data_IF_619989132774
#
_entry.id   IF_619989132774
#
_cell.length_a   1.000
_cell.length_b   1.000
_cell.length_c   1.000
_cell.angle_alpha   90.00
_cell.angle_beta   90.00
_cell.angle_gamma   90.00
#
_symmetry.space_group_name_H-M   'P 1'
#
loop_
_entity.id
_entity.type
_entity.pdbx_description
1 polymer ?
#
# COMPACT_ATOMS: atom_id res chain seq x y z
N UNK A 1 -12.05 -23.74 19.76
CA UNK A 1 -11.52 -22.58 18.78
C UNK A 1 -12.53 -21.44 18.67
N UNK A 2 -12.15 -20.26 18.33
CA UNK A 2 -12.86 -19.05 18.25
C UNK A 2 -13.96 -18.86 17.17
N UNK A 3 -14.87 -19.75 17.01
CA UNK A 3 -15.91 -20.06 15.62
C UNK A 3 -16.22 -18.90 15.79
N UNK A 4 -16.58 -17.57 16.29
CA UNK A 4 -17.22 -16.47 15.96
C UNK A 4 -16.09 -15.23 14.86
N UNK A 5 -14.57 -15.94 14.37
CA UNK A 5 -13.87 -15.44 14.05
C UNK A 5 -13.38 -16.35 12.98
N UNK A 6 -14.22 -17.24 12.63
CA UNK A 6 -13.85 -18.72 11.79
C UNK A 6 -15.02 -18.09 10.49
N UNK A 7 -14.52 -17.77 9.62
CA UNK A 7 -15.13 -17.74 8.23
C UNK A 7 -15.43 -18.76 7.26
N UNK A 8 -16.02 -18.65 6.23
CA UNK A 8 -15.38 -19.40 4.85
C UNK A 8 -15.40 -19.29 3.69
N UNK A 9 -14.78 -19.69 2.99
CA UNK A 9 -14.35 -18.15 1.84
C UNK A 9 -14.07 -18.73 0.49
N UNK A 10 -15.13 -19.16 -0.56
CA UNK A 10 -14.32 -19.85 -1.53
C UNK A 10 -15.13 -19.44 -2.93
N UNK A 11 -14.12 -19.82 -3.79
CA UNK A 11 -14.08 -18.96 -5.01
C UNK A 11 -15.55 -20.07 -6.04
N UNK A 12 -15.90 -20.90 -5.62
CA UNK A 12 -16.47 -22.13 -6.06
C UNK A 12 -18.48 -21.27 -5.89
N UNK A 13 -19.17 -21.00 -6.71
CA UNK A 13 -20.34 -21.07 -6.91
C UNK A 13 -20.67 -21.78 -5.74
N UNK A 14 -20.45 -23.03 -5.98
CA UNK A 14 -21.44 -23.66 -4.82
C UNK A 14 -20.64 -23.78 -3.56
N UNK A 15 -22.03 -23.28 -2.57
CA UNK A 15 -21.00 -22.73 -1.23
C UNK A 15 -21.89 -23.90 -0.17
N UNK A 16 -21.02 -25.16 0.00
CA UNK A 16 -21.49 -25.92 0.92
C UNK A 16 -21.74 -25.31 2.48
N UNK A 17 -22.72 -26.33 3.05
CA UNK A 17 -23.37 -25.90 4.68
C UNK A 17 -22.23 -26.19 4.83
N UNK A 18 -21.39 -26.03 6.09
CA UNK A 18 -20.17 -26.69 7.08
C UNK A 18 -20.48 -26.19 8.02
N UNK A 19 -20.68 -27.28 9.24
CA UNK A 19 -21.04 -27.59 10.42
C UNK A 19 -19.49 -28.14 10.96
N UNK A 20 -19.00 -27.26 11.87
CA UNK A 20 -17.61 -27.76 12.97
C UNK A 20 -18.11 -27.75 14.23
N UNK A 21 -18.34 -29.06 15.31
CA UNK A 21 -18.75 -28.88 16.15
C UNK A 21 -20.39 -28.48 16.87
N UNK A 22 -20.79 -28.41 15.67
CA UNK A 22 -22.47 -28.34 15.80
C UNK A 22 -22.56 -26.79 15.06
N UNK A 23 -21.20 -25.98 15.53
CA UNK A 23 -21.72 -24.55 14.79
C UNK A 23 -21.27 -24.34 13.29
N UNK A 24 -22.56 -24.08 12.69
CA UNK A 24 -22.38 -23.37 11.40
C UNK A 24 -21.49 -21.95 10.79
N UNK A 25 -20.35 -22.79 9.93
CA UNK A 25 -19.55 -21.65 9.66
C UNK A 25 -20.08 -20.61 8.67
N UNK A 26 -20.33 -19.39 8.90
CA UNK A 26 -20.96 -18.57 8.11
C UNK A 26 -19.81 -18.34 6.58
N UNK A 27 -19.91 -17.56 5.59
CA UNK A 27 -19.56 -18.04 4.28
C UNK A 27 -19.79 -16.71 3.97
N UNK A 28 -18.42 -15.79 3.67
CA UNK A 28 -17.98 -14.39 3.29
C UNK A 28 -17.20 -14.43 2.18
N UNK A 29 -17.50 -13.19 1.37
CA UNK A 29 -16.55 -13.08 0.64
C UNK A 29 -15.77 -12.31 0.54
N UNK A 30 -15.88 -11.49 1.50
CA UNK A 30 -14.51 -10.78 2.28
C UNK A 30 -14.59 -10.87 3.60
N UNK A 31 -13.34 -10.75 3.99
CA UNK A 31 -13.00 -11.00 5.72
C UNK A 31 -11.80 -10.15 6.06
N UNK A 32 -11.64 -9.43 7.26
CA UNK A 32 -10.94 -8.35 7.67
C UNK A 32 -9.95 -9.51 8.54
N UNK A 33 -8.72 -9.71 7.98
CA UNK A 33 -7.38 -10.59 9.14
C UNK A 33 -6.22 -9.38 9.09
N UNK A 34 -6.37 -9.08 10.70
CA UNK A 34 -4.65 -8.36 10.82
C UNK A 34 -4.70 -7.22 9.74
N UNK A 35 -6.05 -6.38 9.55
CA UNK A 35 -6.06 -5.43 8.86
C UNK A 35 -5.83 -5.49 7.78
N UNK A 36 -5.51 -6.90 7.31
CA UNK A 36 -5.82 -6.91 5.65
C UNK A 36 -7.13 -7.44 5.19
N UNK A 37 -8.05 -6.80 3.82
CA UNK A 37 -9.16 -6.95 3.65
C UNK A 37 -8.63 -8.19 2.50
N UNK A 38 -8.97 -9.34 3.37
CA UNK A 38 -8.88 -10.60 2.43
C UNK A 38 -10.08 -10.82 1.16
N UNK A 39 -10.14 -11.23 -0.04
CA UNK A 39 -11.66 -11.14 -0.82
C UNK A 39 -11.09 -12.24 -1.62
N UNK A 40 -12.32 -13.55 -2.50
CA UNK A 40 -11.08 -14.83 -2.53
C UNK A 40 -11.32 -14.34 -4.65
N UNK A 41 -11.85 -13.20 -4.72
CA UNK A 41 -11.52 -13.07 -6.51
C UNK A 41 -10.33 -12.85 -6.75
N UNK A 42 -10.13 -12.48 -8.11
CA UNK A 42 -8.57 -12.58 -8.65
C UNK A 42 -8.49 -11.07 -8.51
N UNK A 43 -9.49 -9.81 -8.04
CA UNK A 43 -9.15 -8.78 -7.83
C UNK A 43 -9.05 -8.36 -6.35
N UNK A 44 -8.38 -9.28 -5.73
CA UNK A 44 -7.70 -8.73 -4.11
C UNK A 44 -6.88 -8.59 -4.70
N UNK A 45 -5.85 -8.62 -5.43
CA UNK A 45 -4.20 -8.02 -5.75
C UNK A 45 -4.31 -6.84 -5.98
N UNK A 46 -4.97 -6.25 -7.15
CA UNK A 46 -6.01 -4.68 -6.98
C UNK A 46 -6.31 -3.88 -6.02
N UNK A 47 -6.75 -4.63 -5.44
CA UNK A 47 -7.72 -4.00 -4.12
C UNK A 47 -6.44 -3.28 -3.29
N UNK A 48 -5.44 -4.12 -2.27
CA UNK A 48 -4.45 -4.33 -1.77
C UNK A 48 -3.35 -3.35 -2.35
N UNK A 49 -3.03 -3.59 -3.82
CA UNK A 49 -1.70 -2.41 -4.38
C UNK A 49 -2.67 -1.09 -4.18
N UNK A 50 -3.72 -1.05 -4.40
CA UNK A 50 -4.62 0.49 -4.82
C UNK A 50 -4.63 0.70 -2.70
N UNK A 51 -4.45 0.01 -2.14
CA UNK A 51 -4.90 0.57 -0.61
C UNK A 51 -3.09 0.76 -0.42
N UNK A 52 -2.23 0.08 -0.80
CA UNK A 52 -0.85 0.83 -0.16
C UNK A 52 -0.37 1.71 -0.66
N UNK A 53 -0.52 1.67 -1.85
CA UNK A 53 -0.68 3.02 -2.42
C UNK A 53 -1.02 4.22 -2.07
N UNK A 54 -2.46 4.59 -1.74
CA UNK A 54 -3.19 5.38 -1.09
C UNK A 54 -2.81 5.73 0.36
N UNK A 55 -1.97 4.39 1.29
CA UNK A 55 -1.31 4.87 2.35
C UNK A 55 0.14 5.31 2.40
N UNK A 56 0.64 4.59 0.98
CA UNK A 56 2.32 5.26 0.99
C UNK A 56 2.18 6.54 0.13
N UNK A 57 1.17 7.18 -0.47
CA UNK A 57 0.89 8.32 -0.40
C UNK A 57 0.64 9.81 0.54
N UNK A 58 -0.27 9.03 1.15
CA UNK A 58 -0.37 9.57 3.01
C UNK A 58 1.04 10.03 3.70
N UNK A 59 1.63 8.97 3.78
CA UNK A 59 2.77 8.73 4.31
C UNK A 59 3.75 10.07 3.60
N UNK A 60 4.10 9.51 2.49
CA UNK A 60 4.78 10.47 1.49
C UNK A 60 4.42 12.24 1.89
N UNK A 61 3.24 12.69 1.34
CA UNK A 61 2.79 14.00 1.93
C UNK A 61 2.99 14.54 3.12
N UNK A 62 2.95 13.65 4.43
CA UNK A 62 3.61 14.16 5.75
C UNK A 62 5.25 14.57 5.39
N UNK A 63 6.08 13.03 5.03
CA UNK A 63 7.62 13.22 4.85
C UNK A 63 7.60 14.53 4.03
N UNK A 64 7.09 14.87 3.19
CA UNK A 64 7.31 15.91 1.69
C UNK A 64 6.90 17.13 2.70
N UNK A 65 5.88 17.45 3.85
CA UNK A 65 5.43 18.96 4.69
C UNK A 65 6.40 19.04 5.74
N UNK A 66 6.95 17.69 6.06
CA UNK A 66 8.39 18.42 7.16
C UNK A 66 9.13 18.62 6.45
N UNK A 67 9.75 18.04 5.32
CA UNK A 67 10.49 18.61 4.61
C UNK A 67 11.01 19.84 3.97
N UNK A 68 9.71 20.67 4.10
CA UNK A 68 9.98 21.82 3.98
C UNK A 68 10.48 22.78 5.08
N UNK A 69 11.21 22.31 6.28
CA UNK A 69 11.73 22.87 7.26
C UNK A 69 13.59 22.68 7.08
N UNK A 70 13.45 21.55 6.09
CA UNK A 70 14.49 21.28 5.92
C UNK A 70 15.42 22.19 5.32
N UNK A 71 17.11 22.17 5.13
CA UNK A 71 18.19 22.67 3.99
C UNK A 71 17.97 21.92 2.50
N UNK A 72 17.76 22.14 1.81
CA UNK A 72 18.11 21.67 0.41
C UNK A 72 19.38 21.51 -0.19
N UNK A 73 19.86 20.60 0.88
CA UNK A 73 21.16 19.77 0.02
C UNK A 73 21.13 18.52 -0.60
N UNK A 74 21.93 18.19 -0.94
CA UNK A 74 21.80 17.06 -2.15
C UNK A 74 22.11 16.13 -1.28
N UNK A 75 22.31 16.22 0.03
CA UNK A 75 21.97 15.00 1.02
C UNK A 75 21.02 14.89 1.31
N UNK A 76 20.34 15.42 1.37
CA UNK A 76 18.70 15.94 2.07
C UNK A 76 18.05 15.41 0.97
N UNK A 77 17.96 16.01 -0.27
CA UNK A 77 17.47 15.51 -1.17
C UNK A 77 17.96 13.89 -1.76
N UNK A 78 18.96 13.54 -1.69
CA UNK A 78 18.91 11.96 -1.67
C UNK A 78 18.18 10.89 -1.02
N UNK A 79 18.03 11.38 0.55
CA UNK A 79 17.45 10.56 1.90
C UNK A 79 16.30 10.94 1.02
N UNK A 80 16.08 11.80 0.64
CA UNK A 80 13.91 11.88 -0.16
C UNK A 80 13.97 11.07 -1.00
N UNK A 81 14.70 10.44 -2.21
CA UNK A 81 14.85 10.04 -2.82
C UNK A 81 14.65 8.47 -2.40
N UNK A 82 15.98 8.26 -1.93
CA UNK A 82 15.62 7.01 -1.28
C UNK A 82 14.63 6.07 -0.41
N UNK A 83 14.03 7.33 0.23
CA UNK A 83 12.94 6.93 0.77
C UNK A 83 11.62 6.42 0.03
N UNK A 84 11.83 7.55 -0.99
CA UNK A 84 10.37 7.35 -1.56
C UNK A 84 10.77 5.83 -2.75
N UNK A 85 12.03 5.72 -3.09
CA UNK A 85 11.92 4.79 -3.72
C UNK A 85 11.36 3.34 -2.95
N UNK A 86 11.92 3.27 -1.51
CA UNK A 86 11.59 1.89 -0.47
C UNK A 86 10.19 1.75 -0.49
N UNK A 87 9.51 3.24 -0.61
CA UNK A 87 7.91 3.25 -0.13
C UNK A 87 7.63 2.87 -1.65
N UNK A 88 7.86 3.27 -2.58
CA UNK A 88 7.16 2.52 -4.05
C UNK A 88 7.12 1.16 -4.34
N UNK A 89 8.30 0.82 -4.10
CA UNK A 89 8.68 -0.70 -3.76
C UNK A 89 7.67 -1.98 -2.60
N UNK A 90 7.52 -1.05 -1.70
CA UNK A 90 6.53 -1.71 -1.08
C UNK A 90 5.09 -1.44 -1.10
N UNK A 91 4.33 -0.43 -2.25
CA UNK A 91 3.20 -0.48 -2.61
C UNK A 91 3.31 -1.42 -3.20
N UNK A 92 4.12 -1.42 -4.62
CA UNK A 92 3.95 -2.29 -5.41
C UNK A 92 4.29 -4.25 -4.97
N UNK A 93 4.58 -4.25 -3.77
CA UNK A 93 5.06 -5.55 -3.09
C UNK A 93 6.19 -6.28 -3.81
N UNK A 94 7.38 -5.24 -4.60
CA UNK A 94 8.41 -6.00 -5.18
C UNK A 94 9.19 -5.68 -4.60
N UNK A 95 10.85 -7.12 -4.71
CA UNK A 95 11.64 -6.88 -4.13
C UNK A 95 12.90 -6.02 -4.62
N UNK A 96 13.60 -5.45 -3.96
CA UNK A 96 15.27 -5.12 -4.66
C UNK A 96 16.33 -5.85 -5.65
N UNK A 97 15.79 -7.00 -5.31
CA UNK A 97 16.27 -7.99 -5.99
C UNK A 97 15.30 -8.53 -7.93
N UNK A 98 14.15 -8.08 -7.99
CA UNK A 98 13.16 -7.70 -9.37
C UNK A 98 14.05 -7.17 -10.67
N UNK A 99 15.45 -6.46 -10.29
CA UNK A 99 16.09 -5.90 -11.37
C UNK A 99 15.20 -4.60 -11.84
N UNK A 100 13.84 -4.21 -11.37
CA UNK A 100 13.39 -2.82 -11.68
C UNK A 100 13.85 -1.66 -12.01
N UNK A 101 13.77 -0.98 -12.99
CA UNK A 101 14.53 0.25 -13.08
C UNK A 101 13.56 1.31 -12.68
N UNK A 102 14.20 2.95 -12.29
CA UNK A 102 13.17 3.73 -11.12
C UNK A 102 12.13 4.29 -12.31
N UNK A 103 12.75 4.29 -13.63
CA UNK A 103 11.53 4.55 -14.51
C UNK A 103 9.98 3.82 -14.35
N UNK A 104 10.44 2.50 -14.61
CA UNK A 104 9.48 1.11 -14.23
C UNK A 104 8.50 1.39 -13.29
N UNK A 105 9.15 1.24 -12.00
CA UNK A 105 8.33 1.83 -11.19
C UNK A 105 7.19 2.77 -11.14
N UNK A 106 8.10 3.98 -12.01
CA UNK A 106 7.60 5.52 -11.26
C UNK A 106 6.37 5.05 -12.24
N UNK A 107 6.35 4.42 -13.34
CA UNK A 107 5.14 4.33 -14.27
C UNK A 107 4.19 3.41 -14.05
N UNK A 108 4.36 2.19 -12.92
CA UNK A 108 3.31 2.22 -12.33
C UNK A 108 2.46 2.52 -11.30
N UNK A 109 3.26 3.27 -10.39
CA UNK A 109 2.97 4.05 -9.17
C UNK A 109 2.53 5.02 -9.51
N UNK A 110 2.79 5.68 -10.73
CA UNK A 110 2.24 7.08 -11.08
C UNK A 110 2.07 8.18 -9.94
N UNK A 111 3.34 7.74 -8.89
CA UNK A 111 3.85 9.13 -7.47
C UNK A 111 4.53 9.91 -7.48
N UNK A 112 4.24 11.48 -7.55
CA UNK A 112 4.92 12.41 -7.91
C UNK A 112 6.67 12.12 -7.70
N UNK A 113 7.25 13.08 -7.94
CA UNK A 113 8.75 13.35 -7.43
C UNK A 113 8.50 13.83 -6.19
N UNK A 114 9.31 13.40 -4.99
CA UNK A 114 9.20 14.19 -3.84
C UNK A 114 9.91 14.94 -3.73
N UNK A 115 10.98 15.04 -4.54
CA UNK A 115 11.86 16.21 -4.01
C UNK A 115 11.79 17.43 -4.51
N UNK A 116 10.58 17.00 -5.79
CA UNK A 116 10.30 18.59 -6.86
C UNK A 116 8.78 18.66 -5.86
N UNK A 117 8.38 17.85 -4.80
CA UNK A 117 6.75 18.44 -3.87
C UNK A 117 7.57 19.29 -2.78
N UNK A 118 8.32 18.55 -1.91
CA UNK A 118 9.03 19.23 -1.40
C UNK A 118 9.64 20.92 -1.74
N UNK A 119 10.17 20.73 -2.64
CA UNK A 119 10.81 21.77 -3.11
C UNK A 119 9.61 22.86 -3.27
N UNK A 120 8.35 22.61 -4.35
CA UNK A 120 7.27 23.49 -4.55
C UNK A 120 6.62 24.06 -2.97
N UNK A 121 6.69 23.29 -1.81
CA UNK A 121 5.61 23.51 -0.78
C UNK A 121 7.00 24.39 -0.05
N UNK A 122 8.51 24.58 -0.71
CA UNK A 122 8.64 25.20 0.87
C UNK A 122 8.50 26.83 -0.02
N UNK A 123 8.48 26.82 -1.40
CA UNK A 123 8.58 28.24 -1.96
C UNK A 123 6.87 28.58 -1.86
N UNK A 124 5.70 28.00 -1.54
CA UNK A 124 4.73 28.27 -1.57
C UNK A 124 4.46 28.58 -0.27
N UNK A 125 5.44 29.02 0.73
CA UNK A 125 4.85 29.57 1.98
C UNK A 125 5.76 30.86 2.07
N UNK A 126 6.39 31.03 1.25
CA UNK A 126 7.75 32.12 1.38
C UNK A 126 6.89 33.08 0.03
N UNK A 127 5.42 33.52 -0.36
CA UNK A 127 5.16 34.07 -1.06
C UNK A 127 3.75 35.12 -0.11
#
# INVERSE_FOLDING_TARGET
MNFSKTKLMSNKDDKPMINIEGTEIEHVDKYTNLGQNVRVSKENHTTEISRRVKMGWAAFGRLSYGAQTWIFTKINMEKIRKTQRAMELQMLGISLKGHKTNEDIRNRTKVKDGVEQAAKLKWAGHN
#
